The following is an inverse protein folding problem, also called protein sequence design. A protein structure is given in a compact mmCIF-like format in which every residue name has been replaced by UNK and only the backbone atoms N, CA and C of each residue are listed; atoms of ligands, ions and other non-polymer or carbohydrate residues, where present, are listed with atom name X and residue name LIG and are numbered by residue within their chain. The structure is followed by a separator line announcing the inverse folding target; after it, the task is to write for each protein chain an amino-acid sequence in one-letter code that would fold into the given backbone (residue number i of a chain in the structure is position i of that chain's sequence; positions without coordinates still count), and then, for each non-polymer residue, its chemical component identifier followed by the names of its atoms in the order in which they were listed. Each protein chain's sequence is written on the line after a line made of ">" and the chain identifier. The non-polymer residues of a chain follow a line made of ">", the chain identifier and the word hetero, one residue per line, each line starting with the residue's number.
data_IF_317207809581
#
_entry.id   IF_317207809581
#
_cell.length_a   1.000
_cell.length_b   1.000
_cell.length_c   1.000
_cell.angle_alpha   90.00
_cell.angle_beta   90.00
_cell.angle_gamma   90.00
#
_symmetry.space_group_name_H-M   'P 1'
#
loop_
_entity.id
_entity.type
_entity.pdbx_description
1 polymer ?
#
# COMPACT_ATOMS: atom_id res chain seq x y z
N UNK A 1 -8.13 -40.04 -22.10
CA UNK A 1 -8.54 -40.09 -20.03
C UNK A 1 -9.92 -39.85 -19.76
N UNK A 2 -10.44 -40.44 -18.74
CA UNK A 2 -11.64 -40.71 -18.60
C UNK A 2 -11.72 -39.12 -18.08
N UNK A 3 -13.00 -38.19 -18.32
CA UNK A 3 -13.16 -37.12 -17.73
C UNK A 3 -13.26 -37.10 -16.19
N UNK A 4 -12.92 -35.97 -15.55
CA UNK A 4 -12.97 -35.86 -14.08
C UNK A 4 -14.41 -35.50 -13.32
N UNK A 5 -14.90 -36.17 -12.29
CA UNK A 5 -15.83 -34.87 -12.13
C UNK A 5 -16.39 -33.42 -12.42
N UNK A 6 -15.26 -32.75 -11.70
CA UNK A 6 -14.96 -31.62 -11.76
C UNK A 6 -14.69 -30.99 -13.51
N UNK A 7 -14.25 -32.05 -14.13
CA UNK A 7 -14.43 -31.52 -15.59
C UNK A 7 -15.31 -31.53 -15.89
N UNK A 8 -16.44 -32.38 -15.82
CA UNK A 8 -18.14 -32.63 -16.44
C UNK A 8 -18.78 -31.27 -16.01
N UNK A 9 -18.58 -30.80 -14.41
CA UNK A 9 -19.35 -29.77 -13.79
C UNK A 9 -19.17 -29.09 -14.31
N UNK A 10 -17.48 -28.29 -14.38
CA UNK A 10 -17.28 -27.55 -15.45
C UNK A 10 -17.59 -26.95 -16.43
N UNK A 11 -17.61 -27.81 -17.38
CA UNK A 11 -18.17 -28.26 -18.76
C UNK A 11 -19.58 -27.82 -18.69
N UNK A 12 -20.40 -28.37 -17.77
CA UNK A 12 -22.14 -27.98 -17.74
C UNK A 12 -22.23 -26.77 -17.53
N UNK A 13 -21.43 -26.48 -16.10
CA UNK A 13 -21.75 -24.59 -15.70
C UNK A 13 -21.28 -23.70 -16.88
N UNK A 14 -20.49 -24.05 -17.76
CA UNK A 14 -19.73 -23.11 -18.89
C UNK A 14 -20.59 -23.37 -20.20
N UNK A 15 -21.27 -24.49 -20.48
CA UNK A 15 -22.07 -24.46 -21.04
C UNK A 15 -23.79 -23.90 -21.13
N UNK A 16 -24.09 -23.73 -19.35
CA UNK A 16 -25.34 -23.21 -18.82
C UNK A 16 -25.13 -21.85 -19.03
N UNK A 17 -24.14 -21.54 -18.61
CA UNK A 17 -23.57 -19.58 -18.46
C UNK A 17 -23.85 -19.51 -19.93
N UNK A 18 -23.13 -20.04 -21.19
CA UNK A 18 -23.44 -19.66 -22.24
C UNK A 18 -24.44 -19.37 -23.26
N UNK A 19 -25.83 -20.56 -22.39
CA UNK A 19 -27.34 -20.70 -23.39
C UNK A 19 -27.65 -19.66 -22.26
N UNK A 20 -27.16 -19.08 -21.15
CA UNK A 20 -28.47 -18.40 -20.56
C UNK A 20 -27.80 -16.74 -20.97
N UNK A 21 -26.97 -17.10 -21.40
CA UNK A 21 -25.96 -15.38 -21.70
C UNK A 21 -25.89 -14.44 -20.49
N UNK A 22 -25.13 -15.31 -19.54
CA UNK A 22 -25.14 -14.89 -17.93
C UNK A 22 -23.48 -14.62 -18.14
N UNK A 23 -22.83 -13.35 -18.01
CA UNK A 23 -21.42 -12.58 -17.79
C UNK A 23 -20.88 -13.64 -16.76
N UNK A 24 -20.01 -14.31 -16.65
CA UNK A 24 -19.21 -14.59 -15.22
C UNK A 24 -18.52 -13.35 -14.41
N UNK A 25 -18.22 -12.49 -15.29
CA UNK A 25 -17.28 -11.48 -14.81
C UNK A 25 -17.88 -10.56 -13.97
N UNK A 26 -19.67 -10.22 -14.55
CA UNK A 26 -20.41 -8.61 -14.05
C UNK A 26 -21.56 -9.44 -13.18
N UNK A 27 -21.36 -10.94 -13.09
CA UNK A 27 -22.90 -11.32 -12.58
C UNK A 27 -22.66 -13.02 -11.76
N UNK A 28 -20.95 -12.80 -11.08
CA UNK A 28 -20.49 -13.70 -9.99
C UNK A 28 -21.49 -14.53 -9.55
N UNK A 29 -22.66 -14.08 -8.24
CA UNK A 29 -23.84 -14.31 -7.92
C UNK A 29 -24.77 -15.50 -8.87
N UNK A 30 -24.96 -14.92 -10.02
CA UNK A 30 -26.06 -16.11 -11.14
C UNK A 30 -24.99 -16.93 -11.58
N UNK A 31 -23.83 -17.00 -11.75
CA UNK A 31 -22.79 -18.45 -11.89
C UNK A 31 -22.76 -19.23 -10.85
N UNK A 32 -22.90 -18.45 -9.24
CA UNK A 32 -22.33 -19.27 -8.25
C UNK A 32 -23.78 -20.22 -7.83
N UNK A 33 -25.46 -19.44 -8.11
CA UNK A 33 -26.46 -20.39 -8.72
C UNK A 33 -26.84 -21.77 -9.34
N UNK A 34 -26.08 -21.02 -10.39
CA UNK A 34 -25.93 -22.41 -11.45
C UNK A 34 -24.94 -23.45 -11.35
N UNK A 35 -23.83 -22.90 -10.38
CA UNK A 35 -22.50 -24.08 -9.85
C UNK A 35 -23.62 -25.19 -8.93
N UNK A 36 -24.04 -24.28 -8.03
CA UNK A 36 -25.39 -25.23 -6.85
C UNK A 36 -25.84 -26.15 -7.68
N UNK A 37 -26.83 -25.10 -8.78
CA UNK A 37 -28.06 -26.20 -9.16
C UNK A 37 -26.96 -27.22 -9.95
N UNK A 38 -26.16 -27.05 -10.61
CA UNK A 38 -25.18 -28.47 -11.51
C UNK A 38 -24.49 -29.35 -10.86
N UNK A 39 -24.11 -28.92 -9.46
CA UNK A 39 -23.56 -29.96 -8.28
C UNK A 39 -24.69 -30.65 -7.75
N UNK A 40 -26.00 -30.25 -7.58
CA UNK A 40 -27.31 -31.13 -7.57
C UNK A 40 -27.48 -31.94 -8.20
N UNK A 41 -27.38 -31.80 -9.54
CA UNK A 41 -28.41 -32.16 -10.45
C UNK A 41 -27.10 -33.78 -10.90
N UNK A 42 -25.42 -33.17 -10.73
CA UNK A 42 -24.31 -34.09 -10.43
C UNK A 42 -24.54 -35.36 -9.47
N UNK A 43 -24.82 -34.74 -8.23
CA UNK A 43 -25.41 -35.66 -7.12
C UNK A 43 -25.98 -36.79 -7.20
N UNK A 44 -27.29 -36.12 -7.71
CA UNK A 44 -28.57 -36.72 -7.89
C UNK A 44 -28.44 -37.74 -9.05
N UNK A 45 -27.51 -37.83 -10.10
CA UNK A 45 -27.43 -38.63 -11.20
C UNK A 45 -25.90 -39.43 -10.66
N UNK A 46 -25.49 -39.27 -9.69
CA UNK A 46 -23.74 -39.73 -9.77
C UNK A 46 -25.01 -41.64 -8.83
N UNK A 47 -25.78 -41.09 -7.89
CA UNK A 47 -26.51 -42.45 -7.34
C UNK A 47 -27.08 -43.37 -8.39
N UNK A 48 -27.08 -43.07 -9.63
CA UNK A 48 -27.67 -44.19 -10.49
C UNK A 48 -26.75 -44.56 -11.83
N UNK A 49 -26.06 -43.39 -12.17
CA UNK A 49 -25.22 -43.61 -13.22
C UNK A 49 -23.78 -43.55 -12.74
N UNK A 50 -23.17 -44.42 -13.41
CA UNK A 50 -21.50 -44.46 -13.44
C UNK A 50 -20.60 -43.79 -13.41
N UNK A 51 -20.95 -42.57 -13.28
CA UNK A 51 -20.33 -41.09 -13.04
C UNK A 51 -19.10 -41.59 -11.93
N UNK A 52 -18.11 -40.45 -11.84
CA UNK A 52 -16.96 -40.40 -11.53
C UNK A 52 -17.58 -39.98 -10.24
N UNK A 53 -16.90 -40.65 -8.95
CA UNK A 53 -17.44 -40.21 -7.48
C UNK A 53 -16.49 -38.47 -7.15
N UNK A 54 -17.36 -37.75 -7.09
CA UNK A 54 -17.44 -36.30 -6.95
C UNK A 54 -16.62 -36.42 -5.09
N UNK A 55 -15.39 -35.26 -5.21
CA UNK A 55 -15.27 -35.53 -3.35
C UNK A 55 -16.04 -34.44 -2.89
N UNK A 56 -15.50 -33.69 -1.59
CA UNK A 56 -16.32 -31.90 -1.29
C UNK A 56 -16.94 -31.46 -1.94
N UNK A 57 -17.76 -31.65 -2.21
CA UNK A 57 -19.26 -30.82 -3.16
C UNK A 57 -19.15 -29.26 -3.06
N UNK A 58 -18.31 -28.93 -1.72
CA UNK A 58 -18.48 -27.10 -1.16
C UNK A 58 -17.28 -26.59 -2.23
N UNK A 59 -15.90 -27.65 -1.75
CA UNK A 59 -14.47 -27.91 -2.21
C UNK A 59 -14.89 -27.31 -3.93
N UNK A 60 -15.36 -28.87 -4.71
CA UNK A 60 -15.75 -28.48 -5.93
C UNK A 60 -16.31 -27.63 -6.31
N UNK A 61 -17.53 -27.06 -5.50
CA UNK A 61 -18.14 -25.51 -6.26
C UNK A 61 -17.48 -24.71 -6.08
N UNK A 62 -16.31 -24.33 -5.04
CA UNK A 62 -15.74 -23.48 -5.21
C UNK A 62 -14.49 -23.05 -6.21
N UNK A 63 -14.12 -24.37 -6.70
CA UNK A 63 -13.31 -24.65 -7.58
C UNK A 63 -13.75 -24.81 -8.94
N UNK A 64 -14.79 -24.95 -9.09
CA UNK A 64 -15.68 -24.49 -10.56
C UNK A 64 -16.33 -23.14 -10.25
N UNK A 65 -16.70 -22.68 -9.17
CA UNK A 65 -16.87 -20.58 -9.24
C UNK A 65 -15.73 -20.14 -9.69
N UNK A 66 -14.61 -20.18 -9.04
CA UNK A 66 -13.48 -20.18 -9.66
C UNK A 66 -13.19 -19.86 -10.89
N UNK A 67 -13.22 -21.09 -11.51
CA UNK A 67 -12.53 -21.54 -12.80
C UNK A 67 -13.90 -20.61 -13.83
N UNK A 68 -14.98 -20.56 -13.34
CA UNK A 68 -15.98 -20.19 -14.65
C UNK A 68 -16.10 -18.36 -14.09
N UNK A 69 -16.19 -18.12 -12.75
CA UNK A 69 -16.35 -16.76 -12.69
C UNK A 69 -14.96 -16.28 -11.98
N UNK A 70 -13.92 -16.58 -11.71
CA UNK A 70 -13.00 -16.22 -10.94
C UNK A 70 -11.50 -16.31 -11.88
N UNK A 71 -10.36 -16.50 -11.23
CA UNK A 71 -8.82 -17.02 -12.10
C UNK A 71 -8.49 -17.97 -11.68
N UNK A 72 -9.22 -19.14 -11.41
CA UNK A 72 -9.38 -20.15 -11.99
C UNK A 72 -7.87 -20.60 -10.32
N UNK A 73 -7.23 -21.46 -11.20
CA UNK A 73 -5.99 -21.49 -9.76
C UNK A 73 -5.76 -20.24 -9.20
N UNK A 74 -5.21 -19.24 -9.28
CA UNK A 74 -5.37 -17.93 -9.06
C UNK A 74 -5.68 -17.36 -8.00
N UNK A 75 -7.49 -17.85 -8.05
CA UNK A 75 -8.27 -16.91 -7.11
C UNK A 75 -8.04 -17.48 -5.52
N UNK A 76 -7.53 -18.49 -5.42
CA UNK A 76 -7.18 -18.62 -3.83
C UNK A 76 -6.07 -18.10 -3.15
N UNK A 77 -5.25 -17.40 -4.13
CA UNK A 77 -4.10 -16.29 -3.68
C UNK A 77 -4.48 -15.16 -3.86
N UNK A 78 -5.35 -14.96 -4.51
CA UNK A 78 -5.92 -13.80 -4.78
C UNK A 78 -6.76 -13.43 -3.38
N UNK A 79 -7.51 -14.60 -2.93
CA UNK A 79 -8.80 -13.97 -1.82
C UNK A 79 -7.53 -14.12 -0.38
N UNK A 80 -6.78 -14.67 -0.58
CA UNK A 80 -5.47 -14.13 0.51
C UNK A 80 -5.21 -13.10 1.13
N UNK A 81 -5.42 -12.19 2.09
CA UNK A 81 -5.28 -11.05 2.60
C UNK A 81 -3.81 -11.02 2.97
N UNK A 82 -3.34 -12.18 3.60
CA UNK A 82 -1.79 -12.29 3.43
C UNK A 82 -1.04 -12.24 2.58
N UNK A 83 -1.38 -12.56 1.45
CA UNK A 83 -0.08 -11.56 0.52
C UNK A 83 -0.68 -10.83 -0.36
N UNK A 84 0.69 -10.33 -0.53
CA UNK A 84 0.93 -9.05 -1.26
C UNK A 84 0.97 -8.60 -2.57
N UNK A 85 1.67 -10.01 -3.09
CA UNK A 85 1.97 -9.82 -4.31
C UNK A 85 1.91 -11.45 -5.30
N UNK A 86 1.56 -11.70 -6.45
CA UNK A 86 1.41 -12.44 -7.00
C UNK A 86 2.20 -12.47 -8.22
N UNK A 87 3.66 -13.59 -8.35
CA UNK A 87 3.77 -13.64 -9.97
C UNK A 87 4.23 -14.82 -10.83
N UNK A 88 3.87 -14.64 -12.09
CA UNK A 88 4.13 -15.97 -13.31
C UNK A 88 5.49 -15.71 -13.96
N UNK A 89 6.36 -16.48 -13.65
CA UNK A 89 7.44 -15.78 -14.35
C UNK A 89 7.30 -17.33 -15.50
N UNK A 90 6.72 -18.20 -15.10
CA UNK A 90 6.93 -19.25 -16.24
C UNK A 90 5.23 -20.51 -15.93
N UNK A 91 4.54 -20.98 -16.39
CA UNK A 91 3.51 -21.57 -15.96
C UNK A 91 3.82 -22.49 -14.89
N UNK A 92 5.10 -23.09 -14.75
CA UNK A 92 5.25 -24.44 -13.72
C UNK A 92 5.85 -23.31 -12.39
N UNK A 93 6.02 -21.83 -12.16
CA UNK A 93 6.73 -21.22 -11.58
C UNK A 93 5.56 -19.79 -11.02
N UNK A 94 4.86 -20.42 -10.13
CA UNK A 94 4.01 -19.18 -9.49
C UNK A 94 4.59 -18.84 -7.98
N UNK A 95 4.87 -17.70 -7.79
CA UNK A 95 5.44 -16.76 -6.87
C UNK A 95 4.34 -16.28 -6.27
N UNK A 96 4.26 -16.45 -5.18
CA UNK A 96 3.54 -14.96 -3.77
C UNK A 96 4.67 -14.42 -2.93
N UNK A 97 4.04 -12.97 -2.99
CA UNK A 97 4.65 -12.25 -1.61
C UNK A 97 3.94 -12.10 -0.19
N UNK A 98 4.40 -12.77 0.48
CA UNK A 98 3.86 -12.57 1.72
C UNK A 98 4.63 -12.36 2.73
N UNK A 99 4.34 -11.36 3.60
CA UNK A 99 5.22 -10.21 4.69
C UNK A 99 6.64 -10.07 4.20
N UNK A 100 6.42 -9.56 2.98
CA UNK A 100 7.94 -8.93 2.59
C UNK A 100 8.86 -10.22 2.04
N UNK A 101 8.04 -11.27 1.94
CA UNK A 101 9.27 -12.48 1.48
C UNK A 101 8.42 -13.54 0.55
N UNK A 102 9.34 -13.81 -0.89
CA UNK A 102 8.85 -14.41 -1.72
C UNK A 102 8.83 -16.09 -1.42
N UNK A 103 7.70 -16.60 -1.96
CA UNK A 103 8.16 -18.14 -1.41
C UNK A 103 7.14 -18.54 -2.94
N UNK A 104 7.46 -19.59 -3.53
CA UNK A 104 7.44 -20.76 -4.68
C UNK A 104 5.94 -21.50 -4.31
N UNK A 105 5.13 -21.00 -5.04
CA UNK A 105 3.29 -22.13 -4.38
C UNK A 105 3.44 -23.34 -5.01
N UNK A 106 2.29 -23.89 -4.86
CA UNK A 106 2.10 -25.52 -5.70
C UNK A 106 1.60 -25.43 -6.96
N UNK A 107 1.07 -24.17 -7.24
CA UNK A 107 0.13 -23.75 -8.78
C UNK A 107 1.04 -23.70 -9.62
N UNK A 108 0.35 -24.83 -10.94
CA UNK A 108 0.82 -25.19 -11.73
C UNK A 108 0.14 -25.15 -12.82
N UNK A 109 0.40 -24.36 -13.73
CA UNK A 109 -0.62 -23.48 -15.20
C UNK A 109 0.20 -24.07 -16.73
N UNK A 110 -0.42 -24.13 -17.04
CA UNK A 110 -0.36 -24.25 -19.07
C UNK A 110 0.08 -23.11 -19.23
N UNK A 111 0.77 -22.51 -20.78
CA UNK A 111 1.05 -22.04 -21.27
C UNK A 111 -0.31 -20.78 -21.61
N UNK A 112 -1.49 -21.92 -22.34
CA UNK A 112 -2.85 -21.30 -23.11
C UNK A 112 -3.47 -20.71 -21.84
N UNK A 113 -3.47 -21.31 -20.21
CA UNK A 113 -3.80 -21.33 -18.95
C UNK A 113 -3.49 -19.50 -18.62
N UNK A 114 -2.25 -19.48 -18.45
CA UNK A 114 -1.57 -17.97 -18.16
C UNK A 114 -2.07 -16.93 -19.25
N UNK A 115 -2.06 -17.52 -20.51
CA UNK A 115 -2.76 -16.53 -22.13
C UNK A 115 -3.97 -16.45 -21.53
N UNK A 116 -5.00 -17.25 -21.02
CA UNK A 116 -6.88 -17.11 -20.67
C UNK A 116 -6.92 -15.97 -19.42
N UNK A 117 -6.06 -16.13 -18.50
CA UNK A 117 -5.97 -15.70 -17.48
C UNK A 117 -5.82 -14.29 -17.52
N UNK A 118 -4.63 -14.13 -18.47
CA UNK A 118 -4.42 -12.18 -18.91
C UNK A 118 -5.51 -11.86 -19.40
N UNK A 119 -6.10 -12.84 -20.33
CA UNK A 119 -7.42 -12.21 -21.45
C UNK A 119 -8.21 -11.62 -20.12
N UNK A 120 -8.86 -12.93 -19.58
CA UNK A 120 -9.70 -12.53 -18.73
C UNK A 120 -9.82 -11.18 -17.71
N UNK A 121 -7.88 -11.49 -17.06
CA UNK A 121 -7.92 -10.11 -16.39
C UNK A 121 -8.08 -8.71 -17.19
N UNK A 122 -7.99 -8.61 -17.93
CA UNK A 122 -7.95 -7.45 -19.08
C UNK A 122 -8.95 -6.77 -19.59
N UNK A 123 -10.04 -8.09 -20.28
CA UNK A 123 -11.45 -7.66 -20.26
C UNK A 123 -12.03 -6.54 -19.81
N UNK A 124 -12.34 -6.35 -18.36
CA UNK A 124 -12.88 -5.07 -17.73
C UNK A 124 -12.28 -3.87 -18.07
N UNK A 125 -10.82 -4.03 -18.13
CA UNK A 125 -10.21 -3.02 -18.58
C UNK A 125 -10.16 -2.22 -19.54
N UNK A 126 -10.65 -2.82 -20.72
CA UNK A 126 -10.74 -2.72 -22.22
C UNK A 126 -9.06 -2.24 -22.72
N UNK A 127 -8.04 -2.88 -21.90
CA UNK A 127 -6.88 -2.83 -22.24
C UNK A 127 -6.67 -3.99 -23.26
N UNK A 128 -5.72 -4.42 -24.38
CA UNK A 128 -4.91 -5.72 -24.90
C UNK A 128 -3.47 -5.66 -25.32
N UNK A 129 -2.62 -6.46 -25.29
CA UNK A 129 -1.62 -7.13 -25.26
C UNK A 129 -1.65 -8.03 -26.47
N UNK A 130 -0.99 -7.53 -27.72
CA UNK A 130 -0.13 -8.20 -28.76
C UNK A 130 1.28 -7.96 -28.94
N UNK A 131 1.76 -8.18 -30.10
CA UNK A 131 3.15 -7.95 -30.96
C UNK A 131 3.44 -6.33 -31.16
N UNK A 132 2.33 -5.97 -31.18
CA UNK A 132 2.58 -4.04 -31.30
C UNK A 132 2.91 -3.43 -29.99
N UNK A 133 2.21 -4.58 -28.97
CA UNK A 133 2.10 -3.53 -27.86
C UNK A 133 2.25 -4.74 -26.50
N UNK A 134 3.53 -4.60 -26.55
CA UNK A 134 4.03 -6.41 -25.59
C UNK A 134 3.83 -5.86 -24.38
N UNK A 135 3.69 -5.03 -23.89
CA UNK A 135 3.66 -4.35 -22.41
C UNK A 135 1.85 -4.44 -22.14
N UNK A 136 1.79 -4.55 -20.91
CA UNK A 136 0.41 -3.81 -19.99
C UNK A 136 0.30 -3.47 -19.00
N UNK A 137 -0.04 -2.40 -18.50
CA UNK A 137 -0.91 -2.53 -17.03
C UNK A 137 -1.75 -1.73 -16.78
N UNK A 138 -2.54 -2.41 -15.90
CA UNK A 138 -3.93 -2.45 -15.97
C UNK A 138 -4.37 -2.70 -14.61
N UNK A 139 -5.26 -1.93 -13.89
CA UNK A 139 -6.22 -2.05 -12.87
C UNK A 139 -7.00 -2.82 -12.89
N UNK A 140 -7.45 -4.24 -11.62
CA UNK A 140 -8.22 -5.21 -11.80
C UNK A 140 -9.06 -4.51 -11.01
N UNK A 141 -10.60 -4.93 -11.31
CA UNK A 141 -12.05 -4.65 -10.40
C UNK A 141 -11.82 -4.55 -9.21
N UNK A 142 -10.85 -5.60 -8.15
CA UNK A 142 -10.67 -5.25 -6.92
C UNK A 142 -9.51 -4.09 -6.40
N UNK A 143 -9.31 -3.47 -7.57
CA UNK A 143 -8.03 -2.44 -7.58
C UNK A 143 -6.96 -2.74 -7.57
N UNK A 144 -6.04 -4.15 -7.37
CA UNK A 144 -4.71 -4.77 -7.94
C UNK A 144 -4.36 -4.78 -9.10
N UNK A 145 -2.94 -3.96 -8.97
CA UNK A 145 -2.51 -3.50 -10.34
C UNK A 145 -1.79 -4.92 -10.95
N UNK A 146 -2.17 -5.01 -12.19
CA UNK A 146 -1.49 -5.87 -13.06
C UNK A 146 -0.34 -5.35 -14.14
N UNK A 147 0.79 -6.15 -13.93
CA UNK A 147 1.97 -5.81 -15.02
C UNK A 147 2.01 -6.99 -15.97
N UNK A 148 2.07 -7.66 -17.61
CA UNK A 148 1.88 -8.31 -17.84
C UNK A 148 3.30 -7.75 -19.26
N UNK A 149 4.29 -9.17 -19.46
CA UNK A 149 4.78 -9.15 -21.01
C UNK A 149 5.18 -10.66 -21.07
N UNK A 150 4.57 -10.27 -22.70
CA UNK A 150 4.65 -11.67 -23.69
C UNK A 150 6.24 -11.68 -24.69
N UNK A 151 5.92 -13.30 -24.99
CA UNK A 151 7.32 -13.37 -25.43
C UNK A 151 7.62 -12.71 -26.36
N UNK A 152 8.18 -12.84 -27.28
CA UNK A 152 9.44 -11.86 -27.94
C UNK A 152 10.40 -10.37 -27.12
N UNK A 153 9.53 -10.21 -25.81
CA UNK A 153 10.59 -9.56 -24.92
C UNK A 153 11.05 -10.14 -23.76
N UNK A 154 10.30 -10.93 -23.34
CA UNK A 154 10.50 -12.75 -22.48
C UNK A 154 11.40 -13.37 -23.34
N UNK A 155 11.95 -14.55 -22.68
CA UNK A 155 12.55 -15.58 -23.84
C UNK A 155 11.76 -16.59 -23.97
N UNK A 156 10.65 -16.88 -23.41
CA UNK A 156 9.87 -18.18 -23.61
C UNK A 156 8.32 -17.52 -23.18
N UNK A 157 7.84 -17.38 -21.80
CA UNK A 157 6.63 -17.64 -21.74
C UNK A 157 5.87 -16.13 -21.24
N UNK A 158 4.97 -15.95 -20.89
CA UNK A 158 4.38 -14.21 -20.63
C UNK A 158 4.62 -14.19 -19.04
N UNK A 159 5.19 -12.98 -18.45
CA UNK A 159 5.42 -12.77 -17.09
C UNK A 159 4.67 -12.46 -16.40
N UNK A 160 4.04 -12.52 -16.05
CA UNK A 160 2.45 -11.26 -14.88
C UNK A 160 3.19 -11.36 -13.24
N UNK A 161 2.69 -9.88 -13.55
CA UNK A 161 3.30 -9.42 -11.76
C UNK A 161 1.71 -9.00 -11.86
N UNK A 162 1.38 -9.54 -10.62
CA UNK A 162 0.31 -8.95 -10.25
C UNK A 162 0.31 -8.31 -8.52
N UNK A 163 0.49 -6.98 -8.30
CA UNK A 163 0.13 -6.21 -6.77
C UNK A 163 -0.87 -5.94 -6.20
N UNK A 164 -1.23 -6.90 -5.09
CA UNK A 164 -2.75 -6.53 -4.90
C UNK A 164 -3.15 -5.08 -4.06
N UNK A 165 -4.25 -4.67 -3.84
CA UNK A 165 -4.53 -3.45 -3.48
C UNK A 165 -5.09 -4.33 -2.12
N UNK A 166 -4.33 -4.05 -1.06
CA UNK A 166 -4.36 -4.49 0.12
C UNK A 166 -4.93 -3.08 0.82
N UNK A 167 -5.67 -3.43 1.25
CA UNK A 167 -6.40 -2.29 2.62
C UNK A 167 -5.50 -2.19 3.63
N UNK A 168 -4.54 -1.35 3.77
CA UNK A 168 -3.65 -0.60 4.40
C UNK A 168 -3.73 -0.62 5.45
N UNK A 169 -2.67 -0.50 6.52
CA UNK A 169 -2.87 -0.36 7.95
C UNK A 169 -3.21 1.37 7.81
N UNK A 170 -3.90 2.17 8.75
CA UNK A 170 -4.74 3.28 8.40
C UNK A 170 -4.85 4.33 9.32
N UNK A 171 -4.11 3.70 10.78
CA UNK A 171 -3.80 4.63 11.63
C UNK A 171 -2.01 4.19 12.16
N UNK A 172 -1.44 5.10 12.72
CA UNK A 172 -0.28 5.08 13.85
C UNK A 172 -0.73 3.99 14.85
N UNK A 173 -1.38 4.04 15.59
CA UNK A 173 -2.08 2.75 16.39
C UNK A 173 -1.42 1.58 15.97
N UNK A 174 -2.38 1.09 14.85
CA UNK A 174 -1.70 0.01 14.14
C UNK A 174 -1.05 0.01 13.55
N UNK A 175 -0.30 0.61 13.41
CA UNK A 175 1.52 0.15 13.01
C UNK A 175 2.07 -0.07 14.40
N UNK A 176 1.65 0.44 15.43
CA UNK A 176 2.24 0.25 16.92
C UNK A 176 2.10 -1.48 17.38
N UNK A 177 0.51 -1.84 16.71
CA UNK A 177 0.35 -3.28 17.55
C UNK A 177 0.61 -4.18 16.57
N UNK A 178 1.42 -4.09 14.92
CA UNK A 178 2.40 -5.29 14.30
C UNK A 178 3.42 -4.37 14.92
N UNK A 179 3.78 -4.09 15.64
CA UNK A 179 5.33 -3.70 16.06
C UNK A 179 6.25 -2.81 14.79
N UNK A 180 5.43 -2.40 14.09
CA UNK A 180 6.19 -1.16 12.97
C UNK A 180 7.13 -0.27 13.47
N UNK A 181 6.49 0.53 14.63
CA UNK A 181 6.95 1.78 14.85
C UNK A 181 6.46 1.41 16.74
N UNK A 182 7.54 2.07 17.62
CA UNK A 182 7.08 2.27 19.13
C UNK A 182 6.04 3.20 19.36
N UNK A 183 4.65 3.03 20.24
CA UNK A 183 4.27 4.25 20.79
C UNK A 183 4.24 5.60 21.30
N UNK A 184 5.69 5.48 21.44
CA UNK A 184 6.42 6.85 21.70
C UNK A 184 6.48 7.99 20.08
N UNK A 185 7.04 7.35 19.56
CA UNK A 185 7.42 7.93 18.23
C UNK A 185 6.07 7.98 17.17
N UNK A 186 4.93 6.90 17.34
CA UNK A 186 3.74 7.27 17.09
C UNK A 186 2.95 8.47 17.19
N UNK A 187 2.97 8.81 18.89
CA UNK A 187 2.69 10.16 19.50
C UNK A 187 2.99 11.48 19.20
N UNK A 188 3.99 11.13 18.96
CA UNK A 188 4.88 12.00 18.42
C UNK A 188 4.89 12.35 16.51
N UNK A 189 4.76 11.32 16.20
CA UNK A 189 4.19 11.58 14.72
C UNK A 189 3.03 12.26 14.52
N UNK A 190 2.01 11.36 15.34
CA UNK A 190 0.51 12.16 15.72
C UNK A 190 0.65 13.31 15.44
N UNK A 191 1.13 13.79 16.71
CA UNK A 191 1.24 15.44 17.32
C UNK A 191 2.30 16.18 16.17
N UNK A 192 2.83 15.74 15.39
CA UNK A 192 3.72 16.20 14.26
C UNK A 192 2.59 16.35 12.75
N UNK A 193 1.71 15.56 12.75
CA UNK A 193 0.98 15.82 11.57
C UNK A 193 -0.03 16.67 11.99
N UNK A 194 -0.48 16.39 13.41
CA UNK A 194 -1.58 17.85 13.42
C UNK A 194 -1.07 19.25 13.92
N UNK A 195 0.12 19.39 14.19
CA UNK A 195 0.97 20.73 14.22
C UNK A 195 1.36 20.80 12.71
N UNK A 196 1.03 20.44 11.58
CA UNK A 196 1.02 20.83 10.65
C UNK A 196 2.70 20.48 9.71
N UNK A 197 3.66 19.59 10.00
CA UNK A 197 4.50 19.91 9.84
C UNK A 197 4.94 19.00 8.38
N UNK A 198 5.72 19.01 7.59
CA UNK A 198 6.46 18.45 6.32
C UNK A 198 6.87 16.94 6.57
N UNK A 199 6.35 15.97 6.22
CA UNK A 199 7.16 14.56 6.83
C UNK A 199 7.50 14.11 5.39
N UNK A 200 8.78 13.81 5.28
CA UNK A 200 9.42 12.84 4.21
C UNK A 200 9.08 11.28 5.06
N UNK A 201 8.44 10.25 4.08
CA UNK A 201 8.63 9.07 4.26
C UNK A 201 9.56 8.33 3.51
N UNK A 202 10.49 7.95 3.84
CA UNK A 202 11.77 7.41 3.30
C UNK A 202 11.81 5.55 3.73
N UNK A 203 12.61 4.54 2.43
CA UNK A 203 12.78 3.82 2.77
C UNK A 203 12.71 2.96 1.40
N UNK A 204 13.72 1.99 1.45
CA UNK A 204 13.91 0.81 0.10
C UNK A 204 12.10 0.44 -0.54
N UNK A 205 12.54 -0.05 -1.09
CA UNK A 205 11.41 -1.40 -1.98
C UNK A 205 10.83 -2.11 -1.07
N UNK A 206 9.53 -2.09 -0.93
CA UNK A 206 8.77 -2.99 -0.37
C UNK A 206 8.67 -2.46 1.59
N UNK A 207 9.51 -1.65 2.23
CA UNK A 207 10.27 -0.81 3.09
C UNK A 207 8.38 -0.58 3.82
N UNK A 208 7.20 -0.16 3.34
CA UNK A 208 6.18 -0.13 3.99
C UNK A 208 6.29 1.61 3.63
N UNK A 209 6.28 2.29 2.89
CA UNK A 209 6.49 3.42 2.49
C UNK A 209 5.18 4.23 2.73
N UNK A 210 4.18 3.38 1.54
CA UNK A 210 2.78 4.02 1.71
C UNK A 210 2.20 3.33 2.60
N UNK A 211 1.99 2.82 3.30
CA UNK A 211 1.38 2.51 4.66
C UNK A 211 1.58 3.41 5.55
N UNK A 212 3.15 3.41 5.66
CA UNK A 212 3.34 4.54 6.74
C UNK A 212 2.93 5.95 6.21
N UNK A 213 2.83 6.49 5.03
CA UNK A 213 1.82 7.84 4.41
C UNK A 213 0.68 7.58 5.26
N UNK A 214 -0.39 6.43 4.32
CA UNK A 214 -1.69 6.04 4.85
C UNK A 214 -1.78 6.34 6.74
N UNK A 215 -1.01 5.92 7.05
CA UNK A 215 -1.31 6.03 8.37
C UNK A 215 -0.71 7.25 9.26
N UNK A 216 -0.07 7.99 8.75
CA UNK A 216 0.09 9.32 9.05
C UNK A 216 -0.49 10.25 8.70
N UNK A 217 -1.77 10.45 7.37
CA UNK A 217 -2.29 10.69 7.00
C UNK A 217 -3.98 10.78 7.54
N UNK A 218 -4.04 9.36 8.47
CA UNK A 218 -5.23 9.19 9.47
C UNK A 218 -4.78 10.22 10.81
N UNK A 219 -4.03 11.13 10.97
CA UNK A 219 -3.38 11.52 12.02
C UNK A 219 -4.09 13.11 11.84
N UNK A 220 -4.13 13.57 10.29
CA UNK A 220 -4.85 14.76 9.60
C UNK A 220 -5.92 15.41 10.30
N UNK A 221 -6.07 16.03 10.73
CA UNK A 221 -7.36 17.17 11.16
C UNK A 221 -8.71 16.87 10.47
N UNK A 222 -9.59 16.58 10.94
CA UNK A 222 -10.77 16.12 9.66
C UNK A 222 -11.40 17.32 8.78
N UNK A 223 -11.06 18.34 9.89
CA UNK A 223 -11.59 19.72 9.20
C UNK A 223 -10.84 20.26 8.00
N UNK A 224 -9.39 19.63 7.86
CA UNK A 224 -8.45 19.49 6.31
C UNK A 224 -9.33 19.18 5.04
N UNK A 225 -8.76 19.75 4.17
CA UNK A 225 -8.61 19.95 2.74
C UNK A 225 -7.67 18.95 2.14
N UNK A 226 -7.74 17.78 1.87
CA UNK A 226 -6.32 16.82 1.25
C UNK A 226 -6.39 16.41 -0.10
N UNK A 227 -5.46 17.05 -1.18
CA UNK A 227 -5.74 16.34 -2.23
C UNK A 227 -4.51 15.34 -2.35
N UNK A 228 -4.57 14.23 -2.64
CA UNK A 228 -3.15 13.08 -3.09
C UNK A 228 -2.85 13.01 -4.53
N UNK A 229 -1.76 13.28 -4.79
CA UNK A 229 -1.17 13.11 -6.35
C UNK A 229 -0.28 11.60 -5.95
N UNK A 230 -1.14 10.87 -6.81
CA UNK A 230 -0.28 9.50 -6.92
C UNK A 230 0.06 7.93 -8.26
N UNK A 231 0.95 7.72 -8.77
CA UNK A 231 1.32 7.26 -10.15
C UNK A 231 0.04 6.01 -10.19
N UNK A 232 0.05 5.67 -8.56
CA UNK A 232 -1.22 4.53 -8.95
C UNK A 232 -1.98 4.82 -7.12
N UNK A 233 -3.55 4.67 -7.74
CA UNK A 233 -4.12 4.60 -6.18
C UNK A 233 -3.93 3.90 -5.21
N UNK A 234 -3.04 3.92 -4.15
CA UNK A 234 -2.70 3.60 -3.20
C UNK A 234 -3.19 3.98 -1.81
N UNK A 235 -3.53 4.92 -1.59
CA UNK A 235 -3.96 5.66 -0.39
C UNK A 235 -5.74 6.00 -0.40
N UNK A 236 -6.09 5.30 0.82
CA UNK A 236 -6.97 5.37 1.36
C UNK A 236 -7.43 6.29 2.89
N UNK A 237 -7.67 7.32 2.46
CA UNK A 237 -7.99 8.04 3.32
C UNK A 237 -9.50 7.98 3.79
N UNK A 238 -9.93 8.06 5.29
CA UNK A 238 -10.87 7.83 6.21
C UNK A 238 -11.33 9.54 5.98
N UNK A 239 -11.12 10.44 5.29
CA UNK A 239 -11.13 11.63 6.07
C UNK A 239 -12.16 12.54 4.92
N UNK A 240 -13.41 13.50 5.26
CA UNK A 240 -13.90 14.05 4.92
C UNK A 240 -14.52 15.01 3.53
N UNK A 241 -12.76 15.27 3.04
CA UNK A 241 -12.40 15.88 2.09
C UNK A 241 -11.42 15.92 1.58
N UNK A 242 -11.47 14.76 0.76
CA UNK A 242 -10.35 14.12 0.25
C UNK A 242 -10.41 14.30 -1.19
N UNK A 243 -9.89 14.22 -2.37
CA UNK A 243 -9.54 14.30 -3.86
C UNK A 243 -8.56 13.65 -3.64
N UNK A 244 -8.66 12.37 -4.72
CA UNK A 244 -7.56 11.57 -5.11
C UNK A 244 -7.62 12.14 -6.72
N UNK A 245 -6.64 12.26 -6.96
CA UNK A 245 -6.03 11.99 -8.41
C UNK A 245 -4.58 11.24 -8.55
N UNK A 246 -4.91 10.52 -10.24
CA UNK A 246 -3.71 9.28 -10.58
C UNK A 246 -3.48 10.19 -11.84
N UNK A 247 -2.04 9.61 -12.18
CA UNK A 247 -1.31 9.85 -13.51
C UNK A 247 -2.21 8.59 -14.17
N UNK A 248 -1.97 9.64 -15.67
CA UNK A 248 -2.60 8.65 -16.69
C UNK A 248 -1.08 8.43 -17.92
N UNK A 249 -0.84 7.12 -17.95
CA UNK A 249 -0.30 6.83 -19.43
C UNK A 249 -0.95 7.38 -21.01
N UNK A 250 0.24 7.55 -21.54
CA UNK A 250 -0.33 8.08 -23.04
C UNK A 250 -1.14 6.76 -23.45
N UNK A 251 -1.94 7.15 -24.54
CA UNK A 251 -2.53 6.37 -25.44
C UNK A 251 -1.55 5.93 -26.35
N UNK A 252 -2.67 4.57 -27.20
CA UNK A 252 -1.67 4.08 -28.32
C UNK A 252 -0.84 4.72 -29.22
N UNK A 253 -1.56 6.09 -29.29
CA UNK A 253 -0.51 7.46 -30.46
C UNK A 253 -0.04 8.13 -29.92
N UNK A 254 0.57 7.65 -28.47
CA UNK A 254 1.23 8.68 -27.73
C UNK A 254 0.79 9.91 -26.88
N UNK A 255 -0.40 10.24 -26.68
CA UNK A 255 -0.58 11.35 -26.62
C UNK A 255 -1.83 11.40 -25.33
N UNK A 256 -2.32 12.55 -24.81
CA UNK A 256 -2.71 12.02 -23.56
C UNK A 256 -2.30 11.79 -22.25
N UNK A 257 -0.64 12.02 -22.26
CA UNK A 257 0.01 11.41 -20.77
C UNK A 257 -0.53 12.63 -19.80
N UNK A 258 -0.82 12.21 -18.77
CA UNK A 258 -0.96 13.24 -17.65
C UNK A 258 0.34 12.87 -16.54
N UNK A 259 1.59 13.46 -16.87
CA UNK A 259 2.77 12.95 -15.44
C UNK A 259 2.50 13.29 -14.24
N UNK A 260 2.99 13.23 -13.52
CA UNK A 260 2.71 12.78 -12.02
C UNK A 260 3.09 14.82 -11.19
N UNK A 261 4.01 15.07 -12.11
CA UNK A 261 4.39 16.67 -11.93
C UNK A 261 3.31 18.01 -12.40
N UNK A 262 2.53 17.28 -13.22
CA UNK A 262 1.03 18.00 -13.62
C UNK A 262 0.28 18.04 -12.52
N UNK A 263 -0.22 16.77 -12.32
CA UNK A 263 -1.51 16.81 -11.00
C UNK A 263 -0.66 17.35 -10.09
N UNK A 264 0.77 17.52 -9.60
CA UNK A 264 1.00 18.42 -8.50
C UNK A 264 0.37 19.67 -8.77
N UNK A 265 0.63 19.81 -10.16
CA UNK A 265 0.54 21.81 -10.06
C UNK A 265 -0.81 22.20 -10.65
N UNK A 266 -1.77 20.95 -10.72
CA UNK A 266 -3.12 20.81 -10.67
C UNK A 266 -3.36 21.15 -9.14
N UNK A 267 -3.18 20.50 -8.76
CA UNK A 267 -3.57 20.15 -7.05
C UNK A 267 -3.43 21.21 -6.80
N UNK A 268 -2.45 22.29 -6.59
CA UNK A 268 -2.46 23.75 -6.02
C UNK A 268 -3.68 24.82 -6.44
N UNK A 269 -4.19 24.36 -7.29
CA UNK A 269 -5.32 25.52 -7.59
C UNK A 269 -6.43 24.44 -6.94
N UNK A 270 -6.07 23.86 -6.46
CA UNK A 270 -8.02 22.95 -5.59
C UNK A 270 -7.37 23.44 -4.43
N UNK A 271 -6.80 24.35 -4.07
CA UNK A 271 -6.57 25.01 -2.74
C UNK A 271 -6.78 24.01 -1.29
N UNK A 272 -6.07 22.86 -1.68
CA UNK A 272 -5.51 22.01 -0.64
C UNK A 272 -5.13 22.81 1.05
N UNK A 273 -5.53 22.15 1.46
CA UNK A 273 -4.81 22.56 2.89
C UNK A 273 -3.61 21.53 3.46
N UNK A 274 -3.61 20.15 2.90
CA UNK A 274 -2.50 19.54 2.64
C UNK A 274 -2.22 18.83 1.82
N UNK A 275 -1.16 19.02 0.71
CA UNK A 275 -0.79 18.18 -0.65
C UNK A 275 0.13 17.07 0.00
N UNK A 276 -0.25 15.70 -0.38
CA UNK A 276 0.34 14.30 -0.03
C UNK A 276 0.44 13.75 -1.70
N UNK A 277 1.54 13.43 -1.62
CA UNK A 277 2.23 12.81 -3.01
C UNK A 277 2.79 11.47 -2.82
N UNK A 278 2.16 10.52 -3.04
CA UNK A 278 2.23 8.76 -3.12
C UNK A 278 3.86 8.69 -3.17
N UNK A 279 4.76 8.87 -4.09
CA UNK A 279 6.12 8.80 -4.60
C UNK A 279 6.73 9.81 -5.16
N UNK A 280 7.86 10.01 -4.62
CA UNK A 280 8.52 11.35 -5.38
C UNK A 280 10.27 10.56 -5.93
N UNK A 281 9.88 10.74 -7.36
CA UNK A 281 11.05 9.85 -8.45
C UNK A 281 11.57 10.91 -9.20
N UNK A 282 11.01 11.69 -9.41
CA UNK A 282 11.87 12.88 -10.58
C UNK A 282 11.59 14.12 -10.73
N UNK A 283 11.02 14.99 -11.81
CA UNK A 283 10.69 16.44 -11.60
C UNK A 283 9.78 17.13 -10.73
N UNK A 284 9.12 15.69 -10.65
CA UNK A 284 7.66 16.48 -9.96
C UNK A 284 8.28 17.27 -8.26
N UNK A 285 9.09 16.48 -7.94
CA UNK A 285 10.06 16.97 -6.74
C UNK A 285 9.83 18.71 -6.52
N UNK A 286 10.15 19.30 -7.48
CA UNK A 286 10.24 20.59 -7.62
C UNK A 286 9.13 21.35 -7.29
N UNK A 287 8.22 21.04 -8.23
CA UNK A 287 6.42 21.40 -7.90
C UNK A 287 6.49 21.21 -6.39
N UNK A 288 6.41 19.89 -5.53
CA UNK A 288 6.28 19.63 -4.57
C UNK A 288 7.01 20.70 -3.59
N UNK A 289 8.64 20.53 -3.92
CA UNK A 289 9.19 21.70 -2.64
C UNK A 289 8.84 22.86 -2.73
N UNK A 290 8.68 23.52 -3.99
CA UNK A 290 8.07 24.90 -4.09
C UNK A 290 6.42 25.55 -3.38
N UNK A 291 5.76 24.18 -3.43
CA UNK A 291 4.48 24.25 -2.63
C UNK A 291 4.75 24.19 -1.22
N UNK A 292 5.49 23.23 -0.86
CA UNK A 292 6.40 23.38 0.68
C UNK A 292 6.88 24.34 1.52
N UNK A 293 7.48 24.92 0.31
CA UNK A 293 8.00 26.29 0.82
C UNK A 293 7.37 27.72 0.69
N UNK A 294 6.05 27.60 0.14
CA UNK A 294 4.88 28.34 0.16
C UNK A 294 4.00 28.82 1.61
N UNK A 295 4.68 27.85 2.20
CA UNK A 295 3.73 27.25 3.38
C UNK A 295 2.61 26.29 3.59
N UNK A 296 2.22 25.49 2.08
CA UNK A 296 1.65 24.65 2.32
C UNK A 296 1.97 22.73 3.24
N UNK A 297 1.62 22.60 3.89
CA UNK A 297 1.51 21.24 4.35
C UNK A 297 1.60 20.50 3.46
N UNK A 298 2.68 19.29 3.85
CA UNK A 298 2.44 17.96 3.05
C UNK A 298 3.22 16.91 3.47
N UNK A 299 3.41 16.04 2.91
CA UNK A 299 3.72 14.42 3.01
C UNK A 299 4.10 14.16 1.69
N UNK A 300 5.32 13.19 1.78
CA UNK A 300 5.44 12.63 0.04
C UNK A 300 6.09 10.80 0.79
N UNK A 301 6.32 9.99 0.02
CA UNK A 301 7.38 9.05 0.00
C UNK A 301 7.97 9.36 -0.71
N UNK A 302 9.77 8.40 -0.74
CA UNK A 302 10.69 8.70 -1.47
C UNK A 302 11.44 7.47 -1.32
N UNK A 303 12.21 6.59 -2.27
CA UNK A 303 13.08 5.89 -2.21
C UNK A 303 14.69 6.41 -1.96
N UNK A 304 15.26 5.88 -0.45
CA UNK A 304 16.53 6.47 -0.23
C UNK A 304 16.66 5.23 1.07
N UNK A 305 17.82 4.91 1.46
CA UNK A 305 18.52 3.95 2.34
C UNK A 305 18.76 4.42 3.66
N UNK A 306 18.84 5.96 3.92
CA UNK A 306 18.53 6.18 4.83
C UNK A 306 18.03 7.72 4.64
N UNK A 307 17.70 7.88 6.50
CA UNK A 307 17.07 10.05 6.28
C UNK A 307 17.98 11.06 5.66
N UNK A 308 19.37 10.74 5.93
CA UNK A 308 20.09 11.83 5.00
C UNK A 308 20.15 11.67 3.38
N UNK A 309 20.32 10.22 3.26
CA UNK A 309 19.82 9.98 1.56
C UNK A 309 18.85 10.44 1.14
N UNK A 310 17.98 10.13 1.74
CA UNK A 310 16.71 10.66 1.40
C UNK A 310 16.54 12.28 1.29
N UNK A 311 17.08 13.08 2.29
CA UNK A 311 17.53 14.45 2.09
C UNK A 311 18.38 14.75 0.68
N UNK A 312 19.64 14.28 0.66
CA UNK A 312 20.22 14.28 -0.64
C UNK A 312 19.16 14.30 -2.25
N UNK A 313 18.33 13.23 -2.18
CA UNK A 313 17.77 12.83 -2.88
C UNK A 313 16.48 14.45 -2.96
N UNK A 314 15.85 14.35 -2.24
CA UNK A 314 14.83 15.72 -2.09
C UNK A 314 16.18 16.83 -2.65
N UNK A 315 17.67 17.13 -2.40
CA UNK A 315 18.30 18.15 -3.27
C UNK A 315 18.56 17.73 -4.89
N UNK A 316 18.16 16.30 -4.91
CA UNK A 316 19.16 16.89 -6.50
C UNK A 316 17.69 16.18 -7.58
N UNK A 317 16.29 15.15 -7.08
CA UNK A 317 15.51 15.53 -8.15
C UNK A 317 15.17 16.70 -8.77
N UNK A 318 14.82 17.79 -8.02
CA UNK A 318 14.55 19.00 -8.72
C UNK A 318 15.63 19.41 -9.75
N UNK A 319 16.98 18.88 -9.64
CA UNK A 319 17.76 19.11 -10.51
C UNK A 319 17.53 18.38 -12.26
N UNK A 320 17.00 17.67 -12.39
CA UNK A 320 16.39 17.24 -13.23
C UNK A 320 14.95 17.80 -14.27
N UNK A 321 14.87 18.75 -13.50
CA UNK A 321 13.30 19.63 -14.12
C UNK A 321 13.68 20.49 -14.95
N UNK A 322 15.09 20.77 -15.08
CA UNK A 322 15.80 21.92 -16.02
C UNK A 322 16.63 22.55 -15.60
N UNK A 323 17.87 22.81 -16.49
CA UNK A 323 19.09 23.60 -16.52
C UNK A 323 18.84 24.85 -15.49
N UNK A 324 17.94 25.44 -15.37
CA UNK A 324 18.04 26.87 -14.85
C UNK A 324 17.74 26.55 -13.00
N UNK A 325 17.66 25.37 -12.86
CA UNK A 325 17.53 25.02 -11.22
C UNK A 325 18.46 24.45 -10.62
N UNK A 326 19.61 25.35 -9.96
CA UNK A 326 20.56 25.18 -8.64
C UNK A 326 20.52 24.58 -7.74
N UNK A 327 22.10 23.66 -7.38
CA UNK A 327 21.55 23.54 -5.64
C UNK A 327 21.62 24.56 -5.15
N UNK A 328 22.48 25.78 -5.55
CA UNK A 328 21.99 26.48 -4.23
C UNK A 328 20.76 27.48 -3.38
N UNK A 329 19.61 27.11 -4.89
CA UNK A 329 18.46 27.11 -4.76
C UNK A 329 17.30 26.10 -4.23
N UNK A 330 18.11 24.82 -4.28
CA UNK A 330 17.24 23.66 -3.93
C UNK A 330 17.74 23.08 -2.51
N UNK A 331 19.53 23.13 -2.02
CA UNK A 331 19.42 22.96 -0.80
C UNK A 331 18.79 23.74 0.52
N UNK A 332 18.77 25.28 0.62
CA UNK A 332 18.58 25.83 1.62
C UNK A 332 16.74 25.84 1.38
N UNK A 333 16.29 25.23 0.18
CA UNK A 333 14.65 25.45 0.01
C UNK A 333 14.54 23.79 0.89
N UNK A 334 14.82 22.56 0.58
CA UNK A 334 14.81 21.59 1.38
C UNK A 334 14.88 22.10 3.02
N UNK A 335 16.06 21.89 3.19
CA UNK A 335 16.32 22.62 4.57
C UNK A 335 14.83 23.36 5.08
N UNK A 336 14.57 24.18 4.73
CA UNK A 336 13.63 25.08 5.24
C UNK A 336 12.33 24.93 5.09
N UNK A 337 12.15 23.93 3.85
CA UNK A 337 10.74 22.82 3.83
C UNK A 337 10.08 21.67 4.44
N UNK A 338 11.36 20.95 4.76
CA UNK A 338 11.66 19.54 5.34
C UNK A 338 11.31 19.79 6.62
N UNK A 339 10.63 19.40 7.29
CA UNK A 339 10.84 19.46 8.82
C UNK A 339 11.24 17.72 9.52
N UNK A 340 11.00 16.48 9.15
CA UNK A 340 11.01 15.45 9.61
C UNK A 340 11.34 14.80 8.38
N UNK A 341 11.63 13.46 8.55
CA UNK A 341 11.95 12.34 7.75
C UNK A 341 12.03 11.42 8.73
N UNK A 342 11.33 10.38 8.05
CA UNK A 342 10.53 9.11 8.39
C UNK A 342 11.34 8.15 7.39
N UNK A 343 12.54 7.35 8.30
CA UNK A 343 12.89 6.19 7.76
C UNK A 343 12.97 5.09 8.04
N UNK A 344 12.15 4.13 7.00
CA UNK A 344 11.52 2.57 7.35
C UNK A 344 12.81 1.57 6.60
N UNK A 345 12.47 0.40 7.49
CA UNK A 345 13.86 -0.81 6.67
C UNK A 345 12.90 -1.96 7.23
N UNK A 346 12.99 -2.83 6.02
CA UNK A 346 12.75 -4.20 6.10
C UNK A 346 13.89 -4.91 6.65
N UNK A 347 13.34 -5.78 7.70
CA UNK A 347 14.16 -6.66 8.69
C UNK A 347 14.48 -7.75 7.36
N UNK A 348 15.50 -8.86 8.24
CA UNK A 348 15.71 -10.35 7.47
C UNK A 348 14.38 -11.20 7.78
N UNK A 349 13.82 -10.52 9.02
CA UNK A 349 12.78 -11.57 9.49
C UNK A 349 11.49 -11.39 8.23
N UNK A 350 11.24 -10.35 7.48
CA UNK A 350 10.33 -9.90 6.38
C UNK A 350 9.44 -8.95 6.95
N UNK A 351 9.83 -8.30 8.53
CA UNK A 351 9.29 -7.21 9.73
C UNK A 351 9.60 -5.80 8.95
N UNK A 352 8.23 -5.29 8.64
CA UNK A 352 8.71 -3.81 8.24
C UNK A 352 8.62 -2.75 9.66
N UNK A 353 9.68 -1.45 9.67
CA UNK A 353 10.21 -1.46 11.33
C UNK A 353 10.97 0.69 10.63
N UNK A 354 10.26 1.44 11.05
CA UNK A 354 10.86 2.93 11.22
C UNK A 354 12.26 2.64 12.00
N UNK A 355 13.38 2.52 11.25
CA UNK A 355 14.42 2.74 11.83
C UNK A 355 15.21 3.98 12.60
N UNK A 356 14.71 5.10 11.74
CA UNK A 356 14.84 6.37 12.45
C UNK A 356 14.36 7.25 12.00
N UNK A 357 13.59 8.78 13.00
CA UNK A 357 13.28 9.65 12.67
C UNK A 357 13.84 10.69 13.15
N UNK A 358 14.57 11.87 11.99
CA UNK A 358 14.83 13.04 12.15
C UNK A 358 14.40 14.32 12.02
N UNK A 359 14.76 14.89 12.32
CA UNK A 359 14.02 16.52 12.82
C UNK A 359 15.15 17.43 11.42
N UNK A 360 14.61 17.89 10.72
CA UNK A 360 15.65 18.66 10.27
C UNK A 360 15.28 20.37 10.49
N UNK A 361 16.71 20.86 10.73
CA UNK A 361 17.11 22.05 11.37
C UNK A 361 16.99 23.08 10.97
N UNK A 362 16.60 23.28 9.50
CA UNK A 362 16.71 24.46 8.70
C UNK A 362 18.11 25.11 8.06
N UNK A 363 19.09 24.69 8.74
CA UNK A 363 20.53 25.25 8.97
C UNK A 363 21.28 24.22 7.84
N UNK A 364 22.15 24.69 6.87
CA UNK A 364 23.15 24.32 6.12
C UNK A 364 23.98 24.71 6.19
N UNK A 365 25.35 24.11 6.34
CA UNK A 365 26.83 23.98 6.43
C UNK A 365 26.96 23.36 5.07
N UNK A 366 27.65 24.15 4.20
CA UNK A 366 28.37 23.97 3.14
C UNK A 366 27.31 23.42 2.01
N UNK A 367 26.96 22.12 1.82
CA UNK A 367 25.98 21.36 0.73
C UNK A 367 25.36 20.40 1.84
N UNK A 368 25.33 20.67 2.91
CA UNK A 368 24.81 19.41 4.14
C UNK A 368 23.76 20.49 4.75
N UNK A 369 22.61 19.73 4.68
CA UNK A 369 21.48 19.66 5.61
C UNK A 369 22.00 19.07 7.10
N UNK A 370 21.89 20.08 7.98
CA UNK A 370 21.50 19.61 9.54
C UNK A 370 20.75 18.86 10.15
N UNK A 371 20.84 18.27 10.82
CA UNK A 371 19.73 17.02 11.01
C UNK A 371 19.46 16.57 12.47
N UNK A 372 18.59 16.75 13.48
CA UNK A 372 18.89 16.21 15.14
C UNK A 372 17.77 14.73 14.72
N UNK A 373 18.76 13.92 15.77
CA UNK A 373 18.21 12.73 15.79
C UNK A 373 16.91 12.77 16.63
N UNK A 374 15.48 12.67 16.58
CA UNK A 374 15.08 12.72 17.41
C UNK A 374 14.34 10.86 17.95
N UNK A 375 14.47 10.30 16.84
CA UNK A 375 13.99 8.61 17.05
C UNK A 375 15.51 8.04 16.15
N UNK A 376 16.22 6.96 17.18
CA UNK A 376 17.06 6.37 16.72
C UNK A 376 16.93 4.65 17.33
N UNK A 377 17.25 3.65 15.92
CA UNK A 377 17.15 2.30 16.35
C UNK A 377 18.59 1.60 17.36
N UNK A 378 18.12 1.57 18.28
CA UNK A 378 19.35 1.34 19.19
C UNK A 378 18.90 -0.45 19.95
N UNK A 379 19.70 -1.05 19.51
CA UNK A 379 19.51 -3.08 20.04
C UNK A 379 17.97 -3.21 19.38
N UNK A 380 18.05 -3.10 18.30
CA UNK A 380 16.91 -3.57 17.70
C UNK A 380 15.28 -2.19 17.59
N UNK A 381 15.64 -1.99 18.55
CA UNK A 381 14.19 -0.75 19.11
C UNK A 381 14.44 0.14 18.74
N UNK A 382 13.31 0.97 18.15
CA UNK A 382 13.17 2.52 17.72
C UNK A 382 12.93 3.45 19.68
N UNK A 383 14.01 3.85 19.94
CA UNK A 383 14.04 4.82 20.95
C UNK A 383 14.73 6.15 20.94
N UNK A 384 13.82 7.09 21.52
CA UNK A 384 14.09 8.67 21.79
C UNK A 384 15.36 9.08 21.69
N UNK A 385 15.90 9.44 20.68
CA UNK A 385 17.06 10.05 21.30
C UNK A 385 16.88 11.64 21.52
N UNK A 386 18.11 12.89 21.75
CA UNK A 386 18.40 13.79 22.17
C UNK A 386 17.88 15.33 21.26
N UNK A 387 17.35 15.10 20.20
CA UNK A 387 17.48 15.82 18.98
C UNK A 387 15.84 16.36 19.30
N UNK A 388 15.59 17.68 19.06
CA UNK A 388 14.24 18.31 19.29
C UNK A 388 13.54 18.26 17.42
N UNK A 389 12.39 18.14 17.20
CA UNK A 389 11.66 18.32 15.56
C UNK A 389 12.23 20.45 15.97
N UNK A 390 11.87 21.09 14.97
CA UNK A 390 12.05 22.31 14.23
C UNK A 390 10.22 22.55 14.52
N UNK A 391 10.16 24.04 14.57
CA UNK A 391 8.86 25.42 14.70
C UNK A 391 7.83 24.16 16.30
N UNK A 392 8.81 24.69 17.12
CA UNK A 392 7.87 24.56 18.67
C UNK A 392 6.63 24.97 18.28
N UNK A 393 6.84 26.34 17.73
CA UNK A 393 5.42 27.21 18.20
C UNK A 393 4.27 26.67 17.34
N UNK A 394 4.55 25.80 16.18
CA UNK A 394 3.43 25.55 15.27
C UNK A 394 3.00 24.31 16.20
N UNK A 395 3.49 23.28 17.18
CA UNK A 395 2.92 22.72 17.87
C UNK A 395 1.97 23.26 19.39
N UNK A 396 2.94 24.54 19.60
CA UNK A 396 1.86 25.40 20.79
C UNK A 396 0.58 25.43 19.99
N UNK A 397 1.05 26.11 18.57
CA UNK A 397 -0.52 26.84 18.00
C UNK A 397 -1.87 25.99 17.63
N UNK A 398 -0.79 24.31 17.52
CA UNK A 398 -2.04 23.42 17.59
C UNK A 398 -2.67 23.15 18.97
N UNK A 399 -2.46 23.22 20.03
CA UNK A 399 -2.29 23.32 21.76
C UNK A 399 -1.57 21.99 21.91
N UNK A 400 -0.61 21.67 21.10
CA UNK A 400 -0.14 20.35 21.52
C UNK A 400 1.23 20.87 22.73
N UNK A 401 1.07 19.66 23.43
CA UNK A 401 2.53 19.88 24.53
C UNK A 401 3.80 18.79 24.10
N UNK A 402 4.38 19.73 23.62
CA UNK A 402 5.97 19.29 22.61
C UNK A 402 6.61 18.09 23.18
N UNK A 403 6.71 18.58 24.75
CA UNK A 403 7.74 17.60 25.56
C UNK A 403 6.59 16.20 25.88
N UNK A 404 5.77 16.24 26.33
CA UNK A 404 4.52 15.28 26.43
C UNK A 404 4.35 14.85 25.31
N UNK A 405 4.39 14.87 24.13
CA UNK A 405 4.27 14.16 22.91
C UNK A 405 5.38 13.55 22.63
N UNK A 406 6.75 14.20 22.90
CA UNK A 406 8.41 13.32 23.39
C UNK A 406 8.28 12.24 23.95
N UNK A 407 7.76 12.39 24.69
CA UNK A 407 7.30 11.46 26.11
C UNK A 407 8.50 11.61 26.82
N UNK A 408 9.44 12.81 26.86
CA UNK A 408 10.23 13.22 28.34
C UNK A 408 9.16 13.19 29.22
N UNK A 409 9.60 12.44 30.42
CA UNK A 409 8.61 12.67 31.79
C UNK A 409 7.24 11.67 32.07
N UNK A 410 7.54 10.37 31.59
CA UNK A 410 6.74 9.01 32.42
C UNK A 410 7.76 7.79 31.94
N UNK A 411 8.38 8.19 33.94
CA UNK A 411 9.12 7.14 34.21
C UNK A 411 7.91 5.60 33.96
N UNK A 412 8.19 4.77 33.70
CA UNK A 412 7.44 2.94 33.77
C UNK A 412 7.42 3.01 34.99
N UNK A 413 8.29 3.45 36.24
CA UNK A 413 7.94 2.93 37.34
C UNK A 413 6.82 3.54 38.37
N UNK A 414 6.20 4.90 37.70
CA UNK A 414 5.07 5.71 38.73
C UNK A 414 3.72 5.15 37.98
N UNK A 415 3.46 4.18 37.35
CA UNK A 415 2.11 3.64 36.76
C UNK A 415 2.31 2.15 37.59
N UNK A 416 2.15 2.30 38.74
CA UNK A 416 1.56 0.67 39.79
C UNK A 416 0.43 1.24 39.96
N UNK A 417 -0.67 0.46 39.59
CA UNK A 417 -2.13 1.27 40.14
C UNK A 417 -1.94 0.66 41.71
N UNK A 418 -2.17 1.40 43.22
CA UNK A 418 -2.31 1.27 44.17
C UNK A 418 -3.12 0.35 44.46
N UNK A 419 -2.90 -0.88 45.24
CA UNK A 419 -3.85 -1.87 45.55
C UNK A 419 -4.89 -1.08 46.78
N UNK A 420 -6.31 -1.68 46.40
CA UNK A 420 -7.42 -0.92 47.63
C UNK A 420 -7.03 -1.51 48.43
N UNK A 421 -6.85 -0.45 49.67
CA UNK A 421 -6.69 -1.43 50.91
C UNK A 421 -8.06 -1.43 51.80
N UNK A 422 -8.06 -3.35 52.00
CA UNK A 422 -9.09 -3.26 52.74
C UNK A 422 -8.99 -2.76 54.19
N UNK A 423 -10.34 -2.16 54.22
CA UNK A 423 -11.34 -1.68 55.25
C UNK A 423 -11.01 -2.44 56.21
N UNK A 424 -11.20 -2.51 57.59
CA UNK A 424 -10.91 -3.30 58.73
C UNK A 424 -12.97 -3.69 59.14
N UNK A 425 -13.45 -5.23 58.37
CA UNK A 425 -15.10 -5.36 59.44
C UNK A 425 -15.36 -5.23 60.71
N UNK A 426 -16.62 -4.09 60.38
CA UNK A 426 -17.54 -3.68 61.33
C UNK A 426 -17.67 -4.67 62.22
N UNK A 427 -17.79 -4.92 63.47
CA UNK A 427 -17.85 -5.86 64.68
C UNK A 427 -19.97 -5.76 64.59
N UNK A 428 -20.43 -6.35 64.41
CA UNK A 428 -22.02 -6.68 64.92
C UNK A 428 -21.96 -7.82 65.81
N UNK A 429 -21.72 -7.36 67.57
CA UNK A 429 -22.11 -8.45 68.75
C UNK A 429 -24.11 -8.80 68.55
N UNK A 430 -24.24 -9.60 68.61
CA UNK A 430 -25.80 -10.39 69.01
C UNK A 430 -26.74 -11.66 68.51
N UNK A 431 -26.31 -12.97 69.22
CA UNK A 431 -26.85 -13.12 70.36
C UNK A 431 -25.59 -14.72 70.77
#
# INVERSE_FOLDING_TARGET
>A
MAATAHAIVEDEVRELVRRRGIDPIAEPEAVARLVDEVLNDYHDRSITSSLPPMGDATLAGRAVLDAVAGFGPLQPLLDDSGIEEIWINEPGRVFVARRGRSELTTVILTADQVAELVERMLRPTGRRIDLSTPFVDAMLPDGSRLHVVIPTITRRHMAVNIRKFAVGLRSLDELVRVGSVTGQAARFLDASVAAGLNILVAGGTQAGKTTMLNALCGAVPARERIVTVEEVFELNLGLPDVVAMQTRQANLEGTGEIPLRRLVKEALRMRPSRLIVGEVRQEECLDLLIALNSGLPGMCTLHANSAREALVKMCTLPLLAGENVSAAFVVPTVAASVDLVVHLGLEASGQRRVREIVGVTGRVEGDVIETAEIFGTRRGRLERADGYPPHAERYAAAGIDLVRALGQGIDPAATTPATPATAPAASTAGR
#
